data_IF_854567540691
#
_entry.id   IF_854567540691
#
_cell.length_a   1.000
_cell.length_b   1.000
_cell.length_c   1.000
_cell.angle_alpha   90.00
_cell.angle_beta   90.00
_cell.angle_gamma   90.00
#
_symmetry.space_group_name_H-M   'P 1'
#
loop_
_entity.id
_entity.type
_entity.pdbx_description
1 polymer ?
#
# COMPACT_ATOMS: atom_id res chain seq x y z
N UNK A 1 -19.62 4.78 -16.91
CA UNK A 1 -20.46 5.13 -15.44
C UNK A 1 -20.31 6.08 -15.14
N UNK A 2 -21.32 7.18 -14.92
CA UNK A 2 -20.36 8.48 -14.95
C UNK A 2 -21.22 8.95 -13.15
N UNK A 3 -20.59 8.86 -12.35
CA UNK A 3 -20.93 9.26 -10.90
C UNK A 3 -19.68 8.84 -9.89
N UNK A 4 -20.54 9.58 -8.73
CA UNK A 4 -19.17 9.38 -7.61
C UNK A 4 -19.54 8.98 -6.17
N UNK A 5 -18.76 8.12 -5.40
CA UNK A 5 -18.96 7.97 -4.52
C UNK A 5 -18.54 8.85 -3.13
N UNK A 6 -19.43 9.78 -2.45
CA UNK A 6 -19.22 10.25 -1.79
C UNK A 6 -18.85 9.66 -0.35
N UNK A 7 -17.19 9.77 0.27
CA UNK A 7 -17.19 8.56 1.25
C UNK A 7 -16.58 9.37 2.47
N UNK A 8 -17.71 9.02 3.49
CA UNK A 8 -17.49 10.05 4.59
C UNK A 8 -16.16 9.63 5.42
N UNK A 9 -14.98 11.15 5.53
CA UNK A 9 -13.74 11.09 6.39
C UNK A 9 -13.73 9.81 7.60
N UNK A 10 -14.72 9.63 8.54
CA UNK A 10 -14.68 8.74 9.13
C UNK A 10 -14.59 7.42 9.13
N UNK A 11 -14.63 7.00 7.77
CA UNK A 11 -14.66 5.80 7.18
C UNK A 11 -12.92 5.18 7.20
N UNK A 12 -12.40 6.40 7.54
CA UNK A 12 -10.34 5.84 7.53
C UNK A 12 -10.34 5.99 9.13
N UNK A 13 -11.07 6.16 9.92
CA UNK A 13 -10.83 5.55 11.33
C UNK A 13 -11.62 3.97 11.66
N UNK A 14 -12.16 3.61 10.99
CA UNK A 14 -12.87 2.48 11.37
C UNK A 14 -11.52 1.31 11.75
N UNK A 15 -12.26 0.60 12.09
CA UNK A 15 -11.65 -1.09 12.35
C UNK A 15 -10.82 -1.42 11.08
N UNK A 16 -11.68 -1.46 10.22
CA UNK A 16 -11.31 -2.37 9.11
C UNK A 16 -10.18 -1.40 7.86
N UNK A 17 -10.17 -0.32 8.06
CA UNK A 17 -9.13 0.52 7.59
C UNK A 17 -7.89 0.12 8.16
N UNK A 18 -7.51 0.54 9.60
CA UNK A 18 -7.12 0.39 10.64
C UNK A 18 -6.42 -0.92 10.17
N UNK A 19 -6.60 -2.05 9.89
CA UNK A 19 -6.02 -3.74 9.62
C UNK A 19 -4.61 -3.32 9.03
N UNK A 20 -3.86 -3.87 9.94
CA UNK A 20 -2.57 -3.81 9.28
C UNK A 20 -2.14 -4.72 8.01
N UNK A 21 -1.76 -4.08 7.11
CA UNK A 21 -1.71 -4.96 5.64
C UNK A 21 -0.95 -3.87 5.08
N UNK A 22 0.22 -4.31 4.27
CA UNK A 22 0.58 -3.75 2.69
C UNK A 22 -0.23 -2.91 2.01
N UNK A 23 -0.35 -1.67 1.64
CA UNK A 23 -1.39 -0.98 0.90
C UNK A 23 -1.18 -1.61 -0.55
N UNK A 24 -2.30 -1.62 -0.92
CA UNK A 24 -1.97 -1.63 -2.75
C UNK A 24 -2.04 0.22 -2.95
N UNK A 25 -1.41 0.22 -4.30
CA UNK A 25 -1.11 0.98 -5.51
C UNK A 25 -2.94 2.22 -5.32
N UNK A 26 -3.83 1.45 -4.90
CA UNK A 26 -5.13 2.24 -4.80
C UNK A 26 -5.22 2.68 -3.20
N UNK A 27 -5.13 1.79 -2.67
CA UNK A 27 -5.21 2.24 -0.75
C UNK A 27 -3.74 3.30 -1.00
N UNK A 28 -2.95 3.71 -1.31
CA UNK A 28 -1.65 4.47 -0.94
C UNK A 28 -2.33 6.07 -1.75
N UNK A 29 -2.93 5.59 -2.66
CA UNK A 29 -3.57 7.15 -3.59
C UNK A 29 -5.00 7.51 -2.34
N UNK A 30 -5.61 6.49 -2.25
CA UNK A 30 -6.90 7.35 -1.40
C UNK A 30 -6.30 7.55 0.04
N UNK A 31 -5.31 6.81 0.74
CA UNK A 31 -4.66 7.81 1.88
C UNK A 31 -4.46 8.93 1.19
N UNK A 32 -3.53 9.23 0.74
CA UNK A 32 -2.95 10.64 0.57
C UNK A 32 -4.05 11.33 0.12
N UNK A 33 -5.25 11.09 -1.26
CA UNK A 33 -6.76 11.88 -0.86
C UNK A 33 -7.09 12.40 0.41
N UNK A 34 -7.12 11.58 1.68
CA UNK A 34 -8.07 11.41 2.90
C UNK A 34 -7.09 12.08 3.70
N UNK A 35 -5.51 11.87 3.38
CA UNK A 35 -4.79 12.68 4.63
C UNK A 35 -4.62 14.27 4.06
N UNK A 36 -5.00 14.27 2.72
CA UNK A 36 -4.80 15.74 2.57
C UNK A 36 -5.33 16.96 3.08
N UNK A 37 -5.51 17.97 3.35
CA UNK A 37 -6.71 19.17 3.92
C UNK A 37 -7.35 19.18 3.47
N UNK A 38 -8.48 18.84 3.74
CA UNK A 38 -9.94 19.16 3.80
C UNK A 38 -10.35 20.19 3.92
N UNK A 39 -9.66 21.35 4.59
CA UNK A 39 -10.48 22.89 5.48
C UNK A 39 -9.87 23.56 3.82
N UNK A 40 -10.56 24.71 3.28
CA UNK A 40 -10.19 25.99 2.38
C UNK A 40 -9.23 26.63 3.30
N UNK A 41 -9.38 27.12 4.33
CA UNK A 41 -8.38 27.92 5.76
C UNK A 41 -7.09 26.91 5.81
N UNK A 42 -6.07 27.42 5.61
CA UNK A 42 -4.46 27.22 5.86
C UNK A 42 -4.45 26.75 7.34
N UNK A 43 -4.30 25.69 7.80
CA UNK A 43 -3.32 25.27 8.83
C UNK A 43 -1.98 25.52 9.28
N UNK A 44 -2.07 25.93 10.21
CA UNK A 44 -0.11 26.08 11.25
C UNK A 44 -0.75 24.87 11.59
N UNK A 45 0.66 24.00 11.38
CA UNK A 45 0.66 23.00 12.10
C UNK A 45 2.22 22.93 13.15
N UNK A 46 2.05 22.89 14.33
CA UNK A 46 3.29 22.92 15.06
C UNK A 46 3.99 21.48 14.86
N UNK A 47 5.73 21.92 14.48
CA UNK A 47 6.79 20.74 14.68
C UNK A 47 6.82 20.11 16.07
N UNK A 48 7.55 19.11 16.50
CA UNK A 48 8.09 18.72 17.74
C UNK A 48 9.25 19.46 17.82
N UNK A 49 9.94 20.43 17.52
CA UNK A 49 10.92 21.07 17.08
C UNK A 49 10.45 22.55 17.53
N UNK A 50 8.91 23.30 17.90
CA UNK A 50 8.34 24.40 17.80
C UNK A 50 8.15 25.04 16.77
N UNK A 51 8.71 24.90 15.99
CA UNK A 51 7.94 25.43 14.29
C UNK A 51 7.19 25.33 14.05
N UNK A 52 6.38 26.59 13.28
CA UNK A 52 5.39 26.29 12.95
C UNK A 52 5.40 25.82 11.49
N UNK A 53 5.11 25.52 10.68
CA UNK A 53 4.63 25.46 8.73
C UNK A 53 3.10 25.71 8.67
N UNK A 54 3.24 26.19 7.35
CA UNK A 54 1.58 26.22 6.98
C UNK A 54 1.20 25.18 6.19
N UNK A 55 -0.23 24.45 6.13
CA UNK A 55 -0.39 23.61 5.43
C UNK A 55 -2.16 23.55 4.98
N UNK A 56 -1.97 24.17 3.41
CA UNK A 56 -2.92 24.61 2.76
C UNK A 56 -3.88 23.30 2.06
N UNK A 57 -5.13 23.97 1.78
CA UNK A 57 -6.02 22.69 1.21
C UNK A 57 -5.12 22.33 -0.09
N UNK A 58 -5.81 20.55 0.24
CA UNK A 58 -5.11 19.86 -0.48
C UNK A 58 -3.73 19.36 -0.70
N UNK A 59 -2.99 20.10 0.54
CA UNK A 59 -1.54 19.33 0.91
C UNK A 59 -1.42 18.12 2.29
N UNK A 60 -0.42 18.07 2.09
CA UNK A 60 0.13 16.55 2.93
C UNK A 60 1.15 17.11 3.35
N UNK A 61 1.52 16.78 5.03
CA UNK A 61 2.96 17.09 5.78
C UNK A 61 3.19 15.87 5.91
N UNK A 62 4.04 14.96 4.74
CA UNK A 62 4.21 13.69 4.70
C UNK A 62 5.88 13.50 4.12
N UNK A 63 6.48 13.28 4.95
CA UNK A 63 7.61 12.89 4.26
C UNK A 63 7.96 11.14 3.81
N UNK A 64 8.55 11.00 3.14
CA UNK A 64 8.77 9.54 2.60
C UNK A 64 8.87 7.81 3.96
N UNK A 65 9.72 8.40 4.81
CA UNK A 65 9.54 7.39 5.77
C UNK A 65 8.04 7.18 6.44
N UNK A 66 7.36 8.43 6.88
CA UNK A 66 6.35 8.49 7.35
C UNK A 66 5.23 7.77 6.38
N UNK A 67 5.08 7.76 5.26
CA UNK A 67 4.68 6.85 4.05
C UNK A 67 5.06 5.53 4.31
N UNK A 68 6.26 5.16 3.79
CA UNK A 68 6.89 3.88 4.12
C UNK A 68 6.12 2.85 4.89
N UNK A 69 6.59 3.52 6.25
CA UNK A 69 5.84 2.60 7.37
C UNK A 69 4.52 2.38 7.70
N UNK A 70 3.25 3.74 7.31
CA UNK A 70 2.46 3.36 7.17
C UNK A 70 1.68 2.51 6.06
N UNK A 71 2.04 2.63 4.64
CA UNK A 71 1.80 1.80 3.77
C UNK A 71 2.34 0.53 4.18
N UNK A 72 3.28 -0.02 5.00
CA UNK A 72 4.04 -0.79 4.50
C UNK A 72 4.80 -1.60 3.28
N UNK A 73 5.14 -0.13 2.74
CA UNK A 73 6.23 -0.02 1.32
C UNK A 73 7.60 -0.36 1.87
N UNK A 74 8.69 -0.45 1.38
CA UNK A 74 10.20 -0.02 1.12
C UNK A 74 10.26 1.34 1.00
N UNK A 75 10.80 2.04 1.31
CA UNK A 75 11.32 3.55 1.22
C UNK A 75 11.35 3.68 -0.53
N UNK A 76 12.29 2.99 -0.66
CA UNK A 76 12.44 3.13 -2.56
C UNK A 76 11.16 2.60 -3.36
N UNK A 77 9.93 2.04 -2.90
CA UNK A 77 9.24 1.61 -3.35
C UNK A 77 7.48 2.96 -3.25
N UNK A 78 8.00 3.55 -2.05
CA UNK A 78 7.20 4.68 -1.77
C UNK A 78 7.98 5.86 -2.72
N UNK A 79 8.84 5.90 -2.53
CA UNK A 79 9.86 6.95 -3.65
C UNK A 79 9.64 6.86 -4.86
N UNK A 80 9.55 5.62 -5.68
CA UNK A 80 9.20 5.58 -6.62
C UNK A 80 7.59 5.77 -7.12
N UNK A 81 6.72 5.19 -6.06
CA UNK A 81 5.52 5.79 -6.44
C UNK A 81 4.62 7.52 -6.19
N UNK A 82 5.43 7.72 -5.51
CA UNK A 82 5.19 9.56 -5.68
C UNK A 82 5.91 10.13 -6.67
N UNK A 83 7.54 9.62 -6.90
CA UNK A 83 8.11 10.23 -8.53
C UNK A 83 7.37 10.32 -9.46
N UNK A 84 6.48 8.29 -9.58
CA UNK A 84 5.80 8.42 -10.78
C UNK A 84 4.29 8.87 -10.79
N UNK A 85 3.56 9.74 -9.68
CA UNK A 85 2.72 10.66 -9.67
C UNK A 85 3.34 11.97 -9.62
N UNK A 86 4.06 12.56 -9.49
CA UNK A 86 5.36 13.41 -9.57
C UNK A 86 5.01 13.92 -11.16
N UNK A 87 5.81 12.68 -11.97
CA UNK A 87 5.70 12.76 -13.28
C UNK A 87 4.72 13.19 -14.15
N UNK A 88 3.62 12.68 -13.48
CA UNK A 88 2.57 12.25 -13.91
C UNK A 88 1.05 13.72 -14.06
N UNK A 89 2.24 14.74 -12.66
CA UNK A 89 1.64 16.03 -12.63
C UNK A 89 0.48 15.72 -11.69
N UNK A 90 0.14 14.78 -11.32
CA UNK A 90 -0.78 14.51 -9.85
C UNK A 90 -0.50 14.84 -8.81
N UNK A 91 0.93 15.11 -8.51
CA UNK A 91 1.68 15.32 -7.42
C UNK A 91 2.55 16.58 -7.60
N UNK A 92 2.43 17.40 -6.69
CA UNK A 92 3.64 18.12 -6.48
C UNK A 92 4.65 17.81 -4.82
N UNK A 93 5.57 18.69 -5.07
CA UNK A 93 6.29 18.37 -3.75
C UNK A 93 7.00 19.79 -3.29
N UNK A 94 6.67 20.58 -2.23
CA UNK A 94 7.74 21.93 -1.72
C UNK A 94 8.29 21.43 -0.53
N UNK A 95 9.18 21.95 -0.05
CA UNK A 95 9.71 22.35 1.25
C UNK A 95 9.73 23.07 1.55
N UNK A 96 8.83 22.84 3.57
CA UNK A 96 8.86 24.25 4.56
C UNK A 96 10.09 24.04 5.61
N UNK A 97 10.78 24.60 5.84
CA UNK A 97 11.84 24.57 6.84
C UNK A 97 12.43 23.35 6.97
N UNK A 98 12.91 22.44 5.95
CA UNK A 98 13.06 21.39 6.10
C UNK A 98 11.93 20.02 5.71
N UNK A 99 10.97 20.12 6.19
CA UNK A 99 9.79 19.26 5.75
C UNK A 99 9.13 19.18 4.78
N UNK A 100 8.81 17.97 4.12
CA UNK A 100 8.89 17.50 3.27
C UNK A 100 6.60 17.76 2.68
N UNK A 101 6.45 18.34 1.98
CA UNK A 101 5.15 18.38 1.89
C UNK A 101 4.83 18.31 0.37
N UNK A 102 3.55 17.84 0.17
CA UNK A 102 2.93 16.87 -0.59
C UNK A 102 1.97 17.26 -1.20
N UNK A 103 1.29 18.05 -2.47
CA UNK A 103 0.08 19.09 -2.82
C UNK A 103 -0.46 18.00 -3.64
N UNK A 104 -1.47 17.81 -3.74
CA UNK A 104 -2.27 16.93 -4.80
C UNK A 104 -2.99 18.12 -5.43
N UNK A 105 -2.36 17.75 -6.87
CA UNK A 105 -2.93 19.08 -7.77
C UNK A 105 -3.93 18.63 -8.82
N UNK A 106 -4.92 17.18 -8.28
CA UNK A 106 -6.39 17.25 -8.50
C UNK A 106 -7.26 17.29 -7.37
N UNK A 107 -6.91 17.66 -6.62
CA UNK A 107 -8.06 17.28 -5.07
C UNK A 107 -9.24 17.64 -5.10
N UNK A 108 -9.80 18.58 -5.85
CA UNK A 108 -10.64 19.58 -5.70
C UNK A 108 -11.37 18.29 -6.80
N UNK A 109 -11.11 18.11 -8.11
CA UNK A 109 -11.77 16.90 -8.44
C UNK A 109 -12.04 15.59 -7.29
N UNK A 110 -11.49 15.37 -6.35
CA UNK A 110 -11.90 14.22 -5.33
C UNK A 110 -12.73 14.88 -4.01
N UNK A 111 -12.50 16.58 -3.90
CA UNK A 111 -13.19 16.89 -2.61
C UNK A 111 -13.90 18.76 -3.23
N UNK A 112 -15.16 18.56 -4.08
CA UNK A 112 -15.48 19.94 -4.46
C UNK A 112 -15.19 20.58 -3.11
N UNK A 113 -15.56 22.02 -3.34
CA UNK A 113 -16.15 23.02 -1.86
C UNK A 113 -17.36 23.35 -2.54
N UNK A 114 -18.65 22.83 -1.83
CA UNK A 114 -20.05 23.22 -2.42
C UNK A 114 -20.30 24.26 -3.00
N UNK A 115 -19.73 24.84 -3.11
CA UNK A 115 -20.34 26.45 -4.30
C UNK A 115 -19.98 26.36 -5.49
N UNK A 116 -19.72 25.21 -5.97
CA UNK A 116 -19.14 24.10 -7.04
C UNK A 116 -20.17 23.11 -7.73
N UNK A 117 -21.04 23.23 -7.31
CA UNK A 117 -22.38 22.65 -7.33
C UNK A 117 -23.28 23.23 -8.11
N UNK A 118 -23.38 24.20 -8.42
CA UNK A 118 -24.13 24.94 -9.06
C UNK A 118 -23.88 24.76 -10.97
N UNK A 119 -24.18 23.53 -11.22
CA UNK A 119 -24.31 23.56 -12.81
C UNK A 119 -23.20 23.54 -13.78
N UNK A 120 -22.32 22.53 -13.65
CA UNK A 120 -21.93 22.40 -14.97
C UNK A 120 -21.32 20.47 -15.47
N UNK A 121 -22.59 20.02 -15.65
CA UNK A 121 -22.68 18.78 -16.76
C UNK A 121 -21.65 19.69 -18.09
N UNK A 122 -20.44 19.64 -18.05
CA UNK A 122 -19.69 20.05 -19.31
C UNK A 122 -18.24 19.24 -19.22
N UNK A 123 -17.37 18.33 -19.86
CA UNK A 123 -16.72 18.03 -20.51
C UNK A 123 -15.69 19.45 -20.65
N UNK A 124 -14.67 19.58 -20.33
CA UNK A 124 -13.65 20.86 -20.16
C UNK A 124 -12.49 20.13 -19.38
N UNK A 125 -11.09 19.87 -19.90
CA UNK A 125 -10.13 19.60 -18.86
C UNK A 125 -9.55 20.69 -18.35
N UNK A 126 -9.29 20.43 -17.05
CA UNK A 126 -9.32 21.55 -15.81
C UNK A 126 -7.38 22.10 -16.87
N UNK A 127 -8.06 23.72 -17.15
CA UNK A 127 -6.69 24.80 -17.67
C UNK A 127 -6.40 24.74 -16.14
N UNK A 128 -5.18 24.72 -15.64
CA UNK A 128 -4.51 25.43 -14.50
C UNK A 128 -4.76 26.33 -14.31
N UNK A 129 -5.27 27.07 -13.55
CA UNK A 129 -4.95 28.55 -12.92
C UNK A 129 -3.89 28.78 -11.42
N UNK A 130 -2.94 28.79 -11.83
CA UNK A 130 -2.48 30.04 -11.27
C UNK A 130 -2.75 31.31 -11.53
N UNK A 131 -3.80 31.51 -10.32
CA UNK A 131 -3.69 32.85 -9.86
C UNK A 131 -3.88 33.11 -8.26
N UNK A 132 -3.37 33.93 -8.02
CA UNK A 132 -3.33 34.39 -5.95
C UNK A 132 -5.02 34.80 -6.35
N UNK A 133 -5.67 34.77 -5.12
CA UNK A 133 -6.76 36.04 -4.44
C UNK A 133 -6.57 36.06 -2.90
N UNK A 134 -6.29 37.23 -2.64
CA UNK A 134 -5.70 37.70 -1.42
C UNK A 134 -7.61 38.07 -0.62
N UNK A 135 -7.75 38.14 0.88
CA UNK A 135 -8.75 37.72 1.77
C UNK A 135 -10.13 38.82 1.79
N UNK A 136 -11.11 38.31 1.97
CA UNK A 136 -12.08 39.58 2.28
C UNK A 136 -13.08 39.03 3.59
N UNK A 137 -12.40 39.46 4.62
CA UNK A 137 -13.30 40.01 5.80
C UNK A 137 -14.94 39.65 5.96
N UNK A 138 -15.89 39.33 6.40
CA UNK A 138 -16.06 39.64 7.81
C UNK A 138 -16.95 38.48 8.85
N UNK A 139 -16.46 38.77 10.05
CA UNK A 139 -17.93 38.07 11.32
C UNK A 139 -18.86 36.85 11.40
N UNK A 140 -17.90 36.50 12.21
CA UNK A 140 -18.00 35.54 13.47
C UNK A 140 -19.66 35.81 13.87
N UNK A 141 -20.16 34.52 13.95
CA UNK A 141 -21.27 34.90 15.39
C UNK A 141 -21.28 33.22 16.19
N UNK A 142 -21.53 32.10 17.12
CA UNK A 142 -21.16 31.26 17.80
C UNK A 142 -22.92 31.04 17.97
N UNK A 143 -23.13 29.62 17.82
CA UNK A 143 -23.82 29.03 18.64
C UNK A 143 -23.49 27.58 19.29
N UNK A 144 -23.22 26.84 20.57
CA UNK A 144 -23.09 25.22 20.40
C UNK A 144 -24.14 24.75 20.54
N UNK A 145 -24.74 23.56 19.97
CA UNK A 145 -25.83 23.12 19.83
C UNK A 145 -25.29 21.75 20.90
N UNK A 146 -25.80 21.51 21.55
CA UNK A 146 -25.78 20.47 22.90
C UNK A 146 -26.15 18.95 22.35
N UNK A 147 -25.34 18.16 21.86
CA UNK A 147 -25.38 16.40 21.97
C UNK A 147 -25.31 15.70 23.08
N UNK A 148 -26.71 15.21 24.00
CA UNK A 148 -26.60 14.33 25.10
C UNK A 148 -25.56 13.22 24.79
N UNK A 149 -24.77 12.86 25.39
CA UNK A 149 -24.16 11.20 25.23
C UNK A 149 -25.17 10.10 25.80
N UNK A 150 -25.22 9.11 24.64
CA UNK A 150 -25.65 8.01 24.56
C UNK A 150 -24.99 7.09 25.68
N UNK A 151 -26.13 6.54 26.46
CA UNK A 151 -25.64 5.69 27.28
C UNK A 151 -26.09 4.50 26.81
N UNK A 152 -25.24 3.07 27.13
CA UNK A 152 -25.25 1.86 26.83
C UNK A 152 -26.01 1.04 27.84
N UNK A 153 -26.83 -0.09 27.43
CA UNK A 153 -28.12 -0.54 28.42
C UNK A 153 -27.27 -1.04 29.17
N UNK A 154 -27.39 -1.27 30.30
CA UNK A 154 -26.96 -2.31 31.93
C UNK A 154 -28.28 -3.06 32.25
N UNK A 155 -28.20 -3.80 32.09
CA UNK A 155 -28.70 -5.14 32.51
C UNK A 155 -28.28 -5.61 33.90
N UNK A 156 -29.07 -5.35 34.99
CA UNK A 156 -28.78 -5.65 36.29
C UNK A 156 -29.14 -7.28 36.30
N UNK A 157 -29.20 -7.93 37.89
CA UNK A 157 -28.90 -7.80 39.01
C UNK A 157 -28.79 -9.44 40.00
N UNK A 158 -28.96 -9.49 40.98
CA UNK A 158 -28.20 -8.30 42.29
C UNK A 158 -27.48 -9.22 43.44
N UNK A 159 -26.93 -8.55 44.16
CA UNK A 159 -27.05 -8.97 46.01
C UNK A 159 -26.12 -10.03 46.49
N UNK A 160 -25.38 -9.82 47.44
CA UNK A 160 -24.99 -9.98 48.93
C UNK A 160 -23.59 -10.11 48.98
N UNK A 161 -22.79 -9.53 50.46
CA UNK A 161 -23.25 -8.56 51.24
C UNK A 161 -21.97 -9.22 52.05
N UNK A 162 -21.46 -8.16 52.40
CA UNK A 162 -20.55 -7.78 53.88
C UNK A 162 -19.27 -8.07 53.84
N UNK A 163 -18.32 -7.70 54.96
CA UNK A 163 -17.91 -6.50 55.67
C UNK A 163 -16.48 -6.39 56.28
N UNK A 164 -15.89 -5.40 56.88
CA UNK A 164 -15.04 -5.33 57.65
C UNK A 164 -13.48 -5.58 57.57
N UNK A 165 -12.95 -3.89 58.09
CA UNK A 165 -11.98 -3.86 58.81
C UNK A 165 -10.32 -4.49 58.70
N UNK A 166 -9.61 -3.42 58.35
CA UNK A 166 -7.97 -3.47 59.78
C UNK A 166 -6.92 -4.39 59.72
N UNK A 167 -6.19 -3.87 59.57
CA UNK A 167 -4.83 -3.66 59.91
C UNK A 167 -3.58 -4.41 60.13
N UNK A 168 -2.25 -4.48 60.48
CA UNK A 168 -0.98 -5.47 59.62
C UNK A 168 -0.23 -6.09 60.46
N UNK A 169 0.29 -6.71 59.85
CA UNK A 169 1.47 -7.35 61.08
C UNK A 169 2.60 -8.64 59.92
N UNK A 170 4.31 -8.18 60.40
CA UNK A 170 5.08 -8.71 59.92
C UNK A 170 5.40 -10.06 60.04
N UNK A 171 6.36 -10.36 58.83
CA UNK A 171 7.48 -11.56 58.92
C UNK A 171 7.40 -12.57 60.00
N UNK A 172 7.50 -13.98 58.88
CA UNK A 172 8.34 -15.05 59.34
C UNK A 172 7.94 -16.27 58.21
N UNK A 173 8.95 -16.96 58.04
CA UNK A 173 9.50 -18.01 56.62
C UNK A 173 10.19 -18.99 57.97
N UNK A 174 9.40 -20.24 57.93
CA UNK A 174 10.00 -21.31 56.62
C UNK A 174 9.06 -22.54 56.54
N UNK A 175 9.56 -22.76 55.35
CA UNK A 175 9.33 -24.05 55.13
C UNK A 175 8.57 -24.90 53.47
N UNK A 176 9.70 -24.87 52.42
CA UNK A 176 9.16 -25.82 51.75
C UNK A 176 10.49 -26.31 51.46
N UNK A 177 11.13 -27.54 50.88
CA UNK A 177 12.06 -28.12 50.16
C UNK A 177 11.59 -28.94 49.11
N UNK A 178 12.85 -28.49 47.93
CA UNK A 178 12.31 -28.25 46.74
C UNK A 178 12.91 -30.23 45.55
N UNK A 179 12.56 -30.19 44.90
CA UNK A 179 12.77 -31.21 43.60
C UNK A 179 12.55 -32.89 43.59
N UNK A 180 11.93 -33.12 42.99
CA UNK A 180 12.89 -33.82 41.56
C UNK A 180 12.02 -33.80 40.39
N UNK A 181 12.95 -33.18 39.49
CA UNK A 181 13.39 -33.89 37.83
C UNK A 181 13.36 -35.37 38.09
N UNK A 182 12.33 -35.51 36.76
CA UNK A 182 12.81 -37.19 36.36
C UNK A 182 13.17 -37.11 34.77
N UNK A 183 14.45 -37.72 34.05
CA UNK A 183 14.56 -37.76 32.76
C UNK A 183 14.64 -39.39 32.22
N UNK A 184 13.97 -40.09 31.60
CA UNK A 184 14.31 -40.99 30.70
C UNK A 184 13.33 -41.04 29.29
N UNK A 185 13.80 -40.72 28.67
CA UNK A 185 14.53 -41.23 27.33
C UNK A 185 13.41 -42.24 26.42
N UNK A 186 12.61 -41.97 25.42
CA UNK A 186 12.29 -42.94 24.70
C UNK A 186 12.24 -41.97 22.89
N UNK A 187 12.80 -42.34 21.77
CA UNK A 187 12.82 -41.67 20.64
C UNK A 187 12.32 -42.68 19.77
N UNK A 188 11.69 -42.14 18.09
CA UNK A 188 11.48 -40.78 17.59
C UNK A 188 9.75 -41.16 16.71
N UNK A 189 9.20 -40.41 16.98
CA UNK A 189 8.04 -40.23 16.34
C UNK A 189 8.05 -39.17 14.66
N UNK A 190 7.32 -39.54 13.48
CA UNK A 190 7.50 -38.74 12.06
C UNK A 190 7.26 -37.27 12.44
N UNK A 191 7.97 -36.65 11.85
CA UNK A 191 7.72 -35.12 11.78
C UNK A 191 6.65 -34.43 11.11
N UNK A 192 5.57 -34.20 12.24
CA UNK A 192 4.60 -33.14 11.37
C UNK A 192 5.64 -31.85 11.17
N UNK A 193 5.06 -31.24 9.95
CA UNK A 193 5.04 -30.46 9.14
C UNK A 193 5.14 -29.16 9.83
N UNK A 194 7.18 -28.77 9.50
CA UNK A 194 6.71 -26.84 9.34
C UNK A 194 6.02 -26.32 8.85
N UNK A 195 5.50 -24.69 9.34
CA UNK A 195 4.69 -24.09 9.04
C UNK A 195 5.58 -23.49 7.73
N UNK A 196 5.91 -23.83 6.83
CA UNK A 196 6.94 -23.03 6.06
C UNK A 196 6.32 -21.50 5.69
N UNK A 197 6.53 -20.56 6.19
CA UNK A 197 6.54 -19.22 5.79
C UNK A 197 6.95 -19.08 4.63
N UNK A 198 6.30 -18.53 3.58
CA UNK A 198 6.61 -18.66 1.98
C UNK A 198 7.79 -17.07 1.73
N UNK A 199 8.77 -17.42 2.18
CA UNK A 199 9.97 -16.33 1.72
C UNK A 199 9.73 -16.08 0.68
N UNK A 200 9.27 -15.08 -0.08
CA UNK A 200 8.89 -15.05 -1.60
C UNK A 200 10.68 -14.98 -2.18
N UNK A 201 10.56 -16.42 -2.96
CA UNK A 201 12.34 -17.02 -3.56
C UNK A 201 12.42 -15.82 -4.22
N UNK A 202 13.46 -15.27 -3.92
CA UNK A 202 14.48 -14.54 -4.91
C UNK A 202 14.76 -15.61 -6.63
N UNK A 203 14.47 -14.57 -7.35
CA UNK A 203 14.98 -15.42 -8.40
C UNK A 203 16.18 -16.07 -8.51
N UNK A 204 15.97 -17.22 -8.78
CA UNK A 204 17.24 -18.49 -8.65
C UNK A 204 17.14 -19.44 -10.50
N UNK A 205 18.43 -18.05 -11.20
CA UNK A 205 18.77 -19.57 -12.73
C UNK A 205 18.36 -20.23 -12.64
N UNK A 206 17.48 -21.00 -13.42
CA UNK A 206 17.19 -22.82 -13.49
C UNK A 206 18.31 -23.66 -13.69
N UNK A 207 18.00 -24.46 -13.11
CA UNK A 207 18.94 -25.81 -14.09
C UNK A 207 18.25 -26.27 -15.45
N UNK A 208 19.44 -26.28 -16.20
CA UNK A 208 19.17 -26.80 -17.32
C UNK A 208 18.06 -27.71 -17.78
N UNK A 209 18.06 -29.12 -16.71
CA UNK A 209 17.25 -30.04 -16.66
C UNK A 209 15.88 -29.99 -16.39
N UNK A 210 15.79 -28.82 -15.53
CA UNK A 210 14.59 -28.24 -15.16
C UNK A 210 13.64 -27.27 -16.00
N UNK A 211 14.96 -26.97 -17.33
CA UNK A 211 14.05 -26.09 -18.46
C UNK A 211 13.65 -27.39 -19.37
N UNK A 212 14.44 -28.31 -19.10
CA UNK A 212 14.46 -29.32 -20.50
C UNK A 212 13.47 -30.25 -20.01
N UNK A 213 12.68 -30.79 -18.90
CA UNK A 213 11.51 -30.78 -18.24
C UNK A 213 10.58 -30.26 -18.68
N UNK A 214 10.59 -28.99 -18.53
CA UNK A 214 9.21 -28.20 -18.36
C UNK A 214 9.17 -27.87 -20.47
N UNK A 215 10.30 -27.80 -21.09
CA UNK A 215 10.17 -27.67 -22.56
C UNK A 215 9.50 -28.77 -22.93
N UNK A 216 9.66 -30.32 -22.49
CA UNK A 216 9.71 -31.24 -23.18
C UNK A 216 7.80 -31.80 -22.90
N UNK A 217 7.65 -31.46 -21.25
CA UNK A 217 6.43 -31.15 -20.79
C UNK A 217 5.17 -30.57 -21.53
N UNK A 218 5.51 -29.97 -22.26
CA UNK A 218 5.08 -28.53 -23.32
C UNK A 218 5.15 -28.80 -24.54
N UNK A 219 5.56 -29.98 -25.12
CA UNK A 219 5.76 -30.60 -26.67
C UNK A 219 6.32 -29.28 -27.38
N UNK A 220 6.87 -28.47 -27.04
CA UNK A 220 7.37 -26.91 -27.53
C UNK A 220 8.41 -26.94 -28.64
N UNK A 221 9.34 -28.21 -28.56
CA UNK A 221 10.47 -28.31 -29.45
C UNK A 221 11.42 -27.51 -29.10
N UNK A 222 11.56 -26.51 -28.04
CA UNK A 222 12.45 -25.46 -27.47
C UNK A 222 13.38 -26.40 -27.39
N UNK A 223 14.84 -26.08 -27.63
CA UNK A 223 16.34 -26.58 -27.19
C UNK A 223 16.14 -26.43 -25.93
N UNK A 224 16.30 -26.59 -24.55
CA UNK A 224 17.21 -26.12 -23.56
C UNK A 224 18.65 -25.54 -23.16
N UNK A 225 19.36 -26.05 -24.31
CA UNK A 225 20.90 -25.87 -24.48
C UNK A 225 21.09 -24.37 -24.77
N UNK A 226 20.07 -23.86 -25.32
CA UNK A 226 20.55 -22.46 -26.65
C UNK A 226 19.31 -21.84 -25.66
N UNK A 227 18.34 -21.95 -24.93
CA UNK A 227 17.74 -21.17 -23.83
C UNK A 227 18.53 -20.69 -22.64
N UNK A 228 19.34 -21.44 -22.19
CA UNK A 228 20.04 -21.28 -21.02
C UNK A 228 20.63 -20.26 -21.64
N UNK A 229 21.79 -20.37 -22.87
CA UNK A 229 22.82 -19.92 -22.85
C UNK A 229 22.76 -18.13 -23.50
N UNK A 230 21.30 -18.61 -24.24
CA UNK A 230 20.64 -16.95 -24.23
C UNK A 230 20.23 -16.10 -22.98
N UNK A 231 19.97 -16.65 -21.79
CA UNK A 231 19.75 -15.86 -21.00
C UNK A 231 20.82 -15.58 -19.88
N UNK A 232 21.93 -16.82 -19.93
CA UNK A 232 23.01 -16.77 -19.24
C UNK A 232 23.36 -15.33 -19.68
N UNK A 233 24.06 -15.39 -21.11
CA UNK A 233 24.79 -14.42 -21.77
C UNK A 233 24.26 -12.78 -21.41
N UNK A 234 22.90 -12.60 -21.32
CA UNK A 234 22.25 -11.88 -20.88
C UNK A 234 22.34 -11.25 -19.29
N UNK A 235 23.39 -12.35 -18.53
CA UNK A 235 23.20 -11.69 -16.81
C UNK A 235 21.72 -12.25 -16.52
N UNK A 236 20.72 -12.91 -17.20
CA UNK A 236 19.04 -13.52 -16.62
C UNK A 236 18.31 -12.19 -16.64
N UNK A 237 18.65 -11.24 -17.62
CA UNK A 237 18.26 -10.00 -17.48
C UNK A 237 16.71 -10.10 -18.94
N UNK A 238 15.67 -9.42 -19.14
CA UNK A 238 14.82 -8.76 -19.69
C UNK A 238 13.96 -7.45 -19.64
N UNK A 239 15.09 -6.86 -20.79
CA UNK A 239 14.90 -5.28 -20.93
C UNK A 239 15.88 -4.80 -19.94
N UNK A 240 15.17 -3.72 -18.91
CA UNK A 240 16.45 -3.19 -17.85
C UNK A 240 16.50 -3.77 -17.00
N UNK A 241 15.51 -4.77 -16.45
CA UNK A 241 15.30 -5.82 -15.22
C UNK A 241 15.47 -7.10 -15.17
N UNK A 242 15.73 -7.43 -13.95
CA UNK A 242 16.23 -8.97 -13.90
C UNK A 242 15.33 -9.96 -14.21
N UNK A 243 14.95 -11.32 -14.74
CA UNK A 243 13.67 -11.64 -14.86
C UNK A 243 13.79 -12.17 -13.91
N UNK A 244 11.91 -12.65 -13.84
CA UNK A 244 11.32 -13.08 -12.51
C UNK A 244 10.63 -14.42 -12.78
N UNK A 245 10.57 -14.78 -13.86
CA UNK A 245 9.87 -15.93 -14.06
C UNK A 245 10.30 -16.62 -15.13
N UNK A 246 11.13 -17.69 -15.52
CA UNK A 246 12.11 -17.99 -17.03
C UNK A 246 10.89 -18.64 -17.64
N UNK A 247 9.85 -19.49 -17.11
CA UNK A 247 8.85 -20.07 -17.71
C UNK A 247 7.66 -19.05 -18.57
N UNK A 248 7.61 -17.98 -17.91
CA UNK A 248 7.43 -17.22 -19.14
C UNK A 248 8.04 -16.93 -20.50
N UNK A 249 9.42 -16.75 -20.20
CA UNK A 249 10.29 -16.61 -21.48
C UNK A 249 10.45 -17.79 -22.63
N UNK A 250 10.32 -19.18 -21.79
CA UNK A 250 9.98 -19.93 -22.92
C UNK A 250 8.84 -19.98 -23.36
N UNK A 251 7.63 -19.67 -23.11
CA UNK A 251 6.24 -19.37 -23.50
C UNK A 251 6.51 -18.44 -24.43
N UNK A 252 7.16 -17.34 -24.23
CA UNK A 252 7.71 -16.13 -25.12
C UNK A 252 8.35 -16.78 -26.38
N UNK A 253 9.50 -17.51 -26.35
CA UNK A 253 10.07 -18.01 -27.58
C UNK A 253 9.35 -19.27 -28.03
N UNK A 254 8.46 -19.96 -27.39
CA UNK A 254 7.07 -20.75 -28.45
C UNK A 254 6.24 -19.87 -29.11
N UNK A 255 5.70 -18.71 -28.87
CA UNK A 255 4.71 -17.69 -29.86
C UNK A 255 5.80 -17.46 -30.84
N UNK A 256 7.33 -16.89 -30.58
CA UNK A 256 7.68 -16.42 -31.99
C UNK A 256 8.49 -17.68 -32.78
N UNK A 257 8.76 -18.58 -32.41
CA UNK A 257 8.84 -20.18 -33.62
C UNK A 257 7.57 -20.15 -34.04
N UNK A 258 6.42 -20.44 -33.46
CA UNK A 258 4.75 -20.52 -34.05
C UNK A 258 4.52 -19.35 -35.22
N UNK A 259 4.70 -18.18 -35.24
CA UNK A 259 4.91 -17.05 -36.15
C UNK A 259 5.47 -17.14 -37.20
N UNK A 260 6.99 -17.33 -36.92
CA UNK A 260 7.78 -17.74 -38.11
C UNK A 260 7.72 -19.38 -38.79
N UNK A 261 7.24 -19.97 -38.31
CA UNK A 261 6.62 -21.58 -39.03
C UNK A 261 5.34 -21.25 -40.06
N UNK A 262 4.31 -19.97 -39.48
CA UNK A 262 3.71 -19.67 -40.51
C UNK A 262 3.55 -19.03 -41.21
N UNK A 263 4.81 -18.42 -41.27
CA UNK A 263 4.77 -16.84 -42.46
C UNK A 263 5.92 -17.83 -44.03
N UNK A 264 6.19 -19.23 -43.33
CA UNK A 264 6.79 -19.65 -44.95
C UNK A 264 5.48 -20.38 -45.74
N UNK A 265 4.71 -19.88 -45.76
CA UNK A 265 3.83 -20.28 -47.04
C UNK A 265 4.51 -19.33 -48.57
N UNK A 266 5.07 -20.33 -49.60
CA UNK A 266 5.65 -19.68 -50.68
C UNK A 266 4.78 -18.51 -51.33
N UNK A 267 4.44 -17.53 -51.37
CA UNK A 267 3.90 -16.75 -51.67
C UNK A 267 4.18 -17.00 -53.62
N UNK A 268 2.77 -17.20 -54.58
CA UNK A 268 3.30 -17.84 -55.94
C UNK A 268 3.04 -16.68 -56.47
N UNK A 269 4.41 -16.78 -57.53
CA UNK A 269 4.60 -15.80 -57.88
C UNK A 269 3.83 -15.24 -59.40
N UNK A 270 3.39 -13.71 -59.07
CA UNK A 270 2.75 -13.02 -59.65
C UNK A 270 3.34 -13.33 -61.25
N UNK A 271 2.33 -13.54 -62.08
CA UNK A 271 2.26 -13.80 -63.34
C UNK A 271 2.24 -12.27 -63.91
N UNK A 272 3.47 -11.45 -64.70
CA UNK A 272 3.44 -10.14 -65.85
C UNK A 272 2.23 -10.53 -66.81
N UNK A 273 1.56 -9.76 -67.04
CA UNK A 273 0.56 -9.84 -68.36
C UNK A 273 0.55 -8.80 -68.59
#
# INVERSE_FOLDING_TARGET
>A
MDGFIRLNRKFFTNAYWSQQRTFSLSEAWLDLIQMARFDAEPAMKELPNGRLITIKRGEIHAGLRFLSDRWGWSVEKTQRYINKHIQKHEIERRTEQGESILILCNYEYYNPLEDTVSNTMSNTPPKNPYTALTPTRTKKKKEEEYIPPYSPPVGGNPAAGGSALAGPRSAADPGYIPIPSESSTQAPGPPAEADETVSRRRFRPPQTEEVAAYCAARNNGIDPAAFMDFYESKGWMVGRNKMKNWQAAVRTWERKRKTTQEEVVPRKPLKLL
#
